data_IF_530683169624
#
_entry.id   IF_530683169624
#
_cell.length_a   1.000
_cell.length_b   1.000
_cell.length_c   1.000
_cell.angle_alpha   90.00
_cell.angle_beta   90.00
_cell.angle_gamma   90.00
#
_symmetry.space_group_name_H-M   'P 1'
#
loop_
_entity.id
_entity.type
_entity.pdbx_description
1 polymer ?
#
# COMPACT_ATOMS: atom_id res chain seq x y z
N UNK A 1 -13.08 11.03 6.50
CA UNK A 1 -12.08 10.83 5.97
C UNK A 1 -11.71 9.22 6.62
N UNK A 2 -11.56 8.88 7.55
CA UNK A 2 -11.00 7.31 7.68
C UNK A 2 -11.81 6.16 7.45
N UNK A 3 -12.90 6.42 7.02
CA UNK A 3 -14.23 5.31 6.23
C UNK A 3 -13.36 5.24 4.87
N UNK A 4 -13.22 6.51 4.61
CA UNK A 4 -12.53 6.84 2.75
C UNK A 4 -11.13 6.33 2.42
N UNK A 5 -10.30 6.46 3.93
CA UNK A 5 -9.07 6.08 3.71
C UNK A 5 -9.12 4.60 3.99
N UNK A 6 -10.03 4.29 4.87
CA UNK A 6 -10.18 2.24 5.03
C UNK A 6 -10.84 1.63 3.47
N UNK A 7 -10.93 2.61 2.78
CA UNK A 7 -12.03 2.12 1.52
C UNK A 7 -10.87 2.24 0.59
N UNK A 8 -10.08 2.87 0.43
CA UNK A 8 -8.32 3.22 -0.27
C UNK A 8 -7.56 2.22 -0.22
N UNK A 9 -7.61 1.55 1.36
CA UNK A 9 -6.58 0.17 1.67
C UNK A 9 -7.27 -0.96 1.08
N UNK A 10 -8.50 -0.75 1.30
CA UNK A 10 -9.26 -2.16 0.98
C UNK A 10 -9.60 -2.20 -0.83
N UNK A 11 -9.38 -1.27 -1.13
CA UNK A 11 -9.06 -1.04 -2.80
C UNK A 11 -7.89 -1.81 -3.24
N UNK A 12 -6.55 -1.65 -2.53
CA UNK A 12 -5.64 -2.35 -3.01
C UNK A 12 -4.63 -1.69 -4.26
N UNK A 13 -3.54 -2.48 -4.34
CA UNK A 13 -2.87 -1.50 -5.44
C UNK A 13 -2.68 -2.72 -6.41
N UNK A 14 -3.54 -2.32 -7.68
CA UNK A 14 -2.85 -3.10 -8.95
C UNK A 14 -1.61 -2.88 -9.54
N UNK A 15 -1.25 -4.42 -9.68
CA UNK A 15 0.40 -4.72 -9.81
C UNK A 15 0.33 -5.77 -11.12
N UNK A 16 1.36 -5.22 -11.88
CA UNK A 16 1.50 -6.86 -12.98
C UNK A 16 2.73 -7.27 -12.36
N UNK A 17 2.05 -8.58 -12.45
CA UNK A 17 2.97 -9.57 -12.66
C UNK A 17 3.71 -10.18 -13.47
N UNK A 18 4.45 -9.32 -14.39
CA UNK A 18 5.13 -9.75 -15.71
C UNK A 18 3.83 -10.43 -16.61
N UNK A 19 2.92 -9.41 -16.84
CA UNK A 19 2.47 -9.34 -17.91
C UNK A 19 1.08 -10.28 -17.51
N UNK A 20 0.84 -10.18 -15.81
CA UNK A 20 -0.67 -10.69 -15.52
C UNK A 20 -0.88 -10.25 -14.20
N UNK A 21 -1.82 -8.80 -14.73
CA UNK A 21 -2.61 -8.13 -13.44
C UNK A 21 -2.87 -8.46 -12.61
N UNK A 22 -3.05 -8.00 -10.90
CA UNK A 22 -3.51 -8.92 -10.19
C UNK A 22 -3.03 -7.31 -8.95
N UNK A 23 -4.33 -7.45 -7.45
CA UNK A 23 -4.50 -7.11 -6.82
C UNK A 23 -3.75 -7.04 -5.32
N UNK A 24 -2.32 -6.46 -5.41
CA UNK A 24 -2.09 -6.44 -3.93
C UNK A 24 -2.23 -5.74 -2.85
N UNK A 25 -3.26 -6.66 -1.70
CA UNK A 25 -4.01 -5.91 -0.76
C UNK A 25 -3.28 -5.30 0.10
N UNK A 26 -3.78 -4.28 0.57
CA UNK A 26 -3.10 -3.05 1.96
C UNK A 26 -4.08 -3.09 2.95
N UNK A 27 -4.81 -3.76 3.21
CA UNK A 27 -5.73 -3.45 4.31
C UNK A 27 -4.93 -3.51 5.79
N UNK A 28 -5.04 -3.11 6.88
CA UNK A 28 -4.49 -2.89 8.08
C UNK A 28 -3.50 -4.13 8.30
N UNK A 29 -4.36 -5.10 8.07
CA UNK A 29 -4.02 -6.67 8.54
C UNK A 29 -3.55 -7.13 7.38
N UNK A 30 -3.00 -6.31 6.49
CA UNK A 30 -1.97 -6.80 5.18
C UNK A 30 -0.64 -6.75 5.62
N UNK A 31 -0.47 -5.37 5.75
CA UNK A 31 0.63 -4.65 6.00
C UNK A 31 1.59 -5.41 6.44
N UNK A 32 1.00 -6.12 7.48
CA UNK A 32 2.38 -6.94 8.78
C UNK A 32 2.93 -7.79 7.44
N UNK A 33 1.49 -8.57 6.56
CA UNK A 33 2.78 -9.65 5.71
C UNK A 33 3.10 -9.30 5.20
N UNK A 34 2.90 -8.00 4.09
CA UNK A 34 3.49 -7.07 3.14
C UNK A 34 5.49 -6.79 3.87
N UNK A 35 5.28 -6.21 5.28
CA UNK A 35 6.13 -5.98 5.80
C UNK A 35 7.26 -7.37 6.24
N UNK A 36 6.38 -8.58 6.84
CA UNK A 36 7.52 -10.02 6.89
C UNK A 36 7.66 -10.13 5.50
N UNK A 37 7.24 -9.98 4.61
CA UNK A 37 7.78 -10.29 3.14
C UNK A 37 9.32 -9.60 2.48
N UNK A 38 8.73 -8.41 2.97
CA UNK A 38 9.81 -7.43 2.43
C UNK A 38 11.11 -7.73 3.24
N UNK A 39 10.97 -8.34 4.81
CA UNK A 39 12.13 -8.39 5.52
C UNK A 39 12.77 -9.89 5.39
N UNK A 40 11.84 -10.48 5.00
CA UNK A 40 12.52 -11.75 4.83
C UNK A 40 13.22 -11.98 3.01
N UNK A 41 12.75 -10.85 1.84
CA UNK A 41 13.28 -10.95 0.70
C UNK A 41 14.57 -10.04 1.28
N UNK A 42 14.68 -8.87 1.63
CA UNK A 42 15.58 -8.08 1.98
C UNK A 42 16.93 -9.07 2.51
N UNK A 43 16.76 -9.91 3.49
CA UNK A 43 17.89 -10.74 3.92
C UNK A 43 18.13 -12.18 3.01
N UNK A 44 17.15 -12.54 2.46
CA UNK A 44 17.80 -13.41 0.91
C UNK A 44 18.91 -12.64 0.13
N UNK A 45 18.09 -11.61 -0.42
CA UNK A 45 19.18 -10.49 -0.80
C UNK A 45 20.58 -10.18 -0.53
N UNK A 46 20.75 -9.42 0.65
CA UNK A 46 21.87 -9.59 1.59
C UNK A 46 22.54 -10.59 1.73
N UNK A 47 21.62 -12.10 2.00
CA UNK A 47 22.40 -13.10 1.81
C UNK A 47 23.58 -14.03 0.83
N UNK A 48 23.01 -13.28 -0.44
CA UNK A 48 23.36 -13.57 -1.67
C UNK A 48 22.42 -14.31 -2.65
N UNK A 49 21.05 -14.63 -2.20
CA UNK A 49 20.32 -15.40 -2.84
C UNK A 49 19.22 -14.71 -3.10
N UNK A 50 19.47 -13.30 -4.12
CA UNK A 50 18.52 -12.71 -4.82
C UNK A 50 17.44 -13.37 -5.64
N UNK A 51 18.03 -14.89 -6.00
CA UNK A 51 16.83 -15.43 -6.77
C UNK A 51 16.05 -16.73 -6.00
N UNK A 52 16.13 -16.76 -4.82
CA UNK A 52 15.37 -17.37 -3.82
C UNK A 52 14.11 -17.19 -3.82
N UNK A 53 13.27 -18.00 -4.33
CA UNK A 53 11.61 -17.61 -4.32
C UNK A 53 11.17 -17.93 -2.81
N UNK A 54 9.97 -16.84 -3.09
CA UNK A 54 9.07 -16.92 -1.88
C UNK A 54 7.61 -16.72 -2.39
N UNK A 55 6.63 -17.10 -2.14
CA UNK A 55 5.24 -17.38 -2.52
C UNK A 55 4.29 -16.26 -1.93
N UNK A 56 3.78 -15.42 -2.93
CA UNK A 56 3.09 -14.33 -2.48
C UNK A 56 1.36 -15.03 -3.15
N UNK A 57 0.45 -13.83 -2.56
CA UNK A 57 -1.12 -14.25 -2.74
C UNK A 57 -1.63 -12.85 -2.88
N UNK A 58 -2.29 -12.83 -4.34
CA UNK A 58 -3.27 -11.21 -4.64
C UNK A 58 -4.79 -11.60 -4.22
N UNK A 59 -5.49 -10.38 -4.34
CA UNK A 59 -6.34 -10.73 -4.39
C UNK A 59 -7.32 -11.74 -5.29
N UNK A 60 -6.48 -12.10 -6.74
CA UNK A 60 -7.10 -13.23 -7.29
C UNK A 60 -6.90 -14.95 -6.48
N UNK A 61 -6.27 -14.85 -5.32
CA UNK A 61 -5.92 -15.55 -4.86
C UNK A 61 -5.15 -16.75 -5.35
N UNK A 62 -4.41 -16.64 -6.17
CA UNK A 62 -3.36 -17.55 -6.93
C UNK A 62 -2.08 -17.53 -6.15
N UNK A 63 -1.50 -18.39 -6.04
CA UNK A 63 0.02 -18.14 -5.60
C UNK A 63 0.80 -17.97 -6.62
N UNK A 64 1.41 -17.22 -5.88
CA UNK A 64 2.83 -16.54 -7.65
C UNK A 64 4.32 -16.81 -6.75
N UNK A 65 4.90 -17.61 -7.11
CA UNK A 65 6.39 -17.56 -7.11
C UNK A 65 6.84 -16.68 -7.38
N UNK A 66 7.87 -16.02 -6.43
CA UNK A 66 8.61 -14.57 -7.15
C UNK A 66 10.03 -14.68 -6.00
N UNK A 67 11.03 -14.65 -6.70
CA UNK A 67 12.21 -14.44 -6.54
C UNK A 67 12.20 -12.91 -5.64
N UNK A 68 13.09 -13.08 -4.70
CA UNK A 68 13.66 -12.21 -3.38
C UNK A 68 13.40 -10.55 -4.03
N UNK A 69 14.36 -10.61 -5.18
CA UNK A 69 14.30 -9.05 -5.66
C UNK A 69 12.92 -8.82 -6.02
N UNK A 70 11.88 -9.54 -6.59
CA UNK A 70 10.44 -9.61 -7.01
C UNK A 70 9.99 -9.06 -6.28
N UNK A 71 9.89 -9.80 -4.81
CA UNK A 71 9.30 -9.35 -3.67
C UNK A 71 9.60 -8.30 -2.86
N UNK A 72 10.25 -7.79 -3.10
CA UNK A 72 11.23 -6.78 -2.34
C UNK A 72 10.70 -5.22 -3.40
N UNK A 73 10.55 -5.27 -4.97
CA UNK A 73 10.20 -4.73 -5.85
C UNK A 73 8.49 -4.21 -5.18
N UNK A 74 7.71 -5.65 -5.04
CA UNK A 74 6.16 -5.22 -4.95
C UNK A 74 5.95 -4.67 -4.12
N UNK A 75 6.90 -5.35 -2.63
CA UNK A 75 6.07 -5.13 -1.46
C UNK A 75 6.80 -3.58 -1.04
N UNK A 76 7.87 -3.10 -1.61
CA UNK A 76 8.10 -1.85 -1.42
C UNK A 76 6.98 -0.76 -2.42
N UNK A 77 6.37 -1.05 -3.37
CA UNK A 77 5.34 -0.27 -3.83
C UNK A 77 4.34 -0.45 -3.12
N UNK A 78 3.88 -1.52 -2.43
CA UNK A 78 2.51 -1.83 -2.15
C UNK A 78 2.96 -0.61 -0.64
N UNK A 79 4.29 -0.65 -0.10
CA UNK A 79 3.99 -0.11 0.89
C UNK A 79 4.31 1.41 0.54
N UNK A 80 4.80 2.50 -0.71
CA UNK A 80 4.44 3.09 -1.57
C UNK A 80 3.35 3.77 -1.54
N UNK A 81 2.21 2.78 -1.81
CA UNK A 81 1.02 3.23 -2.07
C UNK A 81 0.43 3.44 -0.68
N UNK A 82 0.36 2.56 0.39
CA UNK A 82 -0.24 2.79 1.70
C UNK A 82 0.29 3.96 2.45
N UNK A 83 1.95 3.83 1.98
CA UNK A 83 1.91 6.27 2.70
C UNK A 83 1.28 6.70 1.77
N UNK A 84 1.47 6.92 0.50
CA UNK A 84 0.32 8.14 -0.07
C UNK A 84 -1.11 8.01 0.46
N UNK A 85 -1.62 6.68 0.56
CA UNK A 85 -2.78 6.81 0.93
C UNK A 85 -2.80 7.66 2.37
N UNK A 86 -1.64 7.50 3.55
CA UNK A 86 -2.14 8.13 4.50
C UNK A 86 -1.71 9.41 4.50
N UNK A 87 -0.76 10.28 3.47
CA UNK A 87 -0.09 11.24 3.29
C UNK A 87 -1.48 11.96 2.50
N UNK A 88 -2.29 11.58 1.88
CA UNK A 88 -3.89 12.33 1.49
C UNK A 88 -4.61 12.16 2.33
N UNK A 89 -4.67 11.61 2.74
CA UNK A 89 -5.96 10.97 4.35
C UNK A 89 -5.11 12.03 5.36
N UNK A 90 -3.96 12.50 5.98
CA UNK A 90 -3.13 13.70 6.93
C UNK A 90 -3.93 15.01 5.61
N UNK A 91 -3.36 15.20 4.76
CA UNK A 91 -3.49 16.51 3.81
C UNK A 91 -5.21 17.08 3.88
N UNK A 92 -5.91 16.12 4.48
CA UNK A 92 -7.54 16.45 4.10
C UNK A 92 -7.84 16.86 5.43
N UNK A 93 -7.29 15.96 6.07
CA UNK A 93 -7.76 16.73 7.68
C UNK A 93 -6.60 17.74 8.19
N UNK A 94 -5.79 18.07 7.50
CA UNK A 94 -4.93 19.28 8.18
C UNK A 94 -5.67 20.86 7.41
N UNK A 95 -6.44 20.09 6.20
CA UNK A 95 -7.36 21.15 5.53
C UNK A 95 -9.05 21.47 6.17
N UNK A 96 -8.72 20.65 6.78
CA UNK A 96 -10.21 20.54 7.26
C UNK A 96 -9.88 21.77 8.55
N UNK A 97 -9.04 21.07 9.15
CA UNK A 97 -8.91 21.88 10.56
C UNK A 97 -8.77 23.51 10.03
N UNK A 98 -8.24 23.29 9.12
CA UNK A 98 -7.25 25.16 9.20
C UNK A 98 -9.09 25.44 8.88
N UNK A 99 -9.86 24.92 7.38
CA UNK A 99 -10.94 25.34 7.23
C UNK A 99 -12.11 25.91 8.69
N UNK A 100 -12.28 25.31 9.26
CA UNK A 100 -12.33 25.24 10.75
C UNK A 100 -12.10 26.51 11.86
N UNK A 101 -10.74 26.37 11.85
CA UNK A 101 -10.05 27.83 12.40
C UNK A 101 -10.68 28.63 12.15
N UNK A 102 -10.29 29.02 10.43
CA UNK A 102 -10.43 30.05 9.74
C UNK A 102 -12.34 30.34 10.40
N UNK A 103 -12.93 29.63 10.34
CA UNK A 103 -14.70 29.94 10.19
C UNK A 103 -15.03 30.02 8.67
N UNK A 104 -14.12 29.46 7.76
CA UNK A 104 -14.72 29.31 6.12
C UNK A 104 -15.29 27.75 5.71
N UNK A 105 -16.44 28.11 6.29
CA UNK A 105 -17.73 27.12 6.44
C UNK A 105 -17.60 26.94 5.01
N UNK A 106 -17.37 27.68 3.58
CA UNK A 106 -17.96 27.53 2.13
C UNK A 106 -16.52 26.31 1.84
N UNK A 107 -15.13 26.87 2.27
CA UNK A 107 -14.25 25.55 2.10
C UNK A 107 -14.17 24.33 2.55
N UNK A 108 -14.81 24.00 3.99
CA UNK A 108 -15.52 22.72 3.99
C UNK A 108 -16.12 21.70 2.93
N UNK A 109 -16.53 22.17 1.85
CA UNK A 109 -17.69 21.55 0.94
C UNK A 109 -16.58 20.99 -0.04
N UNK A 110 -15.30 21.61 -0.29
CA UNK A 110 -14.22 21.34 -0.83
C UNK A 110 -13.11 20.31 -0.54
N UNK A 111 -13.09 19.63 0.94
CA UNK A 111 -12.51 18.67 1.19
C UNK A 111 -13.19 17.36 1.51
N UNK A 112 -12.82 17.15 0.14
CA UNK A 112 -13.75 15.16 -0.41
C UNK A 112 -12.40 14.49 -0.71
N UNK A 113 -12.45 13.30 -0.44
CA UNK A 113 -11.43 12.27 -1.24
C UNK A 113 -11.14 12.28 -2.41
#
# INVERSE_FOLDING_TARGET
MDAARDEAFASGLEYDFNGETDVVQTRPQDQVNLLGLQAKAQRLIAAGQPEATLTFRGLKNVNRELTATEVEALTLAALGHIEGIYQKSWQLKDRLDAALEAGEHEKLKEVFW
#
